data_IF_023301010028
#
_entry.id   IF_023301010028
#
_cell.length_a   1.000
_cell.length_b   1.000
_cell.length_c   1.000
_cell.angle_alpha   90.00
_cell.angle_beta   90.00
_cell.angle_gamma   90.00
#
_symmetry.space_group_name_H-M   'P 1'
#
loop_
_entity.id
_entity.type
_entity.pdbx_description
1 polymer ?
#
# COMPACT_ATOMS: atom_id res chain seq x y z
N UNK A 1 -9.37 0.56 26.45
CA UNK A 1 -8.00 0.70 25.58
C UNK A 1 -8.59 0.79 24.02
N UNK A 2 -7.50 1.53 22.86
CA UNK A 2 -8.11 1.46 21.85
C UNK A 2 -7.98 -0.13 21.60
N UNK A 3 -7.45 -0.86 21.86
CA UNK A 3 -6.92 -2.06 21.57
C UNK A 3 -8.32 -3.31 21.97
N UNK A 4 -9.38 -2.75 22.90
CA UNK A 4 -10.35 -3.37 23.08
C UNK A 4 -11.68 -3.12 22.64
N UNK A 5 -11.67 -1.91 21.33
CA UNK A 5 -12.48 -1.10 20.77
C UNK A 5 -12.90 -2.53 19.84
N UNK A 6 -13.99 -2.05 19.68
CA UNK A 6 -14.73 -3.00 18.54
C UNK A 6 -15.82 -2.62 17.26
N UNK A 7 -15.97 -3.00 16.02
CA UNK A 7 -16.44 -2.13 14.88
C UNK A 7 -17.66 -1.85 15.34
N UNK A 8 -18.53 -1.83 16.10
CA UNK A 8 -20.00 -1.83 16.77
C UNK A 8 -20.30 -0.63 17.28
N UNK A 9 -18.82 -0.52 17.67
CA UNK A 9 -18.48 0.91 18.94
C UNK A 9 -18.12 1.91 18.04
N UNK A 10 -18.06 2.17 16.56
CA UNK A 10 -18.09 3.05 15.64
C UNK A 10 -18.83 3.65 15.18
N UNK A 11 -19.53 4.93 15.07
CA UNK A 11 -20.29 5.35 14.39
C UNK A 11 -20.26 5.92 12.92
N UNK A 12 -19.29 5.30 12.32
CA UNK A 12 -19.21 4.77 10.71
C UNK A 12 -18.00 4.07 10.69
N UNK A 13 -18.61 3.03 9.36
CA UNK A 13 -17.33 2.15 9.15
C UNK A 13 -15.77 2.84 8.92
N UNK A 14 -16.54 4.25 7.88
CA UNK A 14 -14.79 5.02 8.06
C UNK A 14 -13.97 5.36 8.54
N UNK A 15 -14.35 5.39 10.21
CA UNK A 15 -14.04 5.64 11.04
C UNK A 15 -13.13 4.30 11.85
N UNK A 16 -14.02 3.33 12.24
CA UNK A 16 -13.25 1.89 12.15
C UNK A 16 -12.28 1.59 11.23
N UNK A 17 -12.16 2.15 9.98
CA UNK A 17 -11.24 1.92 9.13
C UNK A 17 -9.97 2.34 8.91
N UNK A 18 -10.08 3.69 9.98
CA UNK A 18 -8.80 5.04 10.38
C UNK A 18 -8.14 4.42 11.49
N UNK A 19 -8.89 3.86 12.64
CA UNK A 19 -8.73 3.43 13.46
C UNK A 19 -7.80 1.86 13.29
N UNK A 20 -8.17 1.33 12.41
CA UNK A 20 -7.63 -0.19 12.35
C UNK A 20 -6.51 0.14 11.11
N UNK A 21 -6.15 1.03 10.90
CA UNK A 21 -5.28 1.28 9.64
C UNK A 21 -4.15 1.80 10.94
N UNK A 22 -4.75 2.57 11.34
CA UNK A 22 -3.61 3.01 12.82
C UNK A 22 -2.61 2.52 13.23
N UNK A 23 -3.80 1.61 14.17
CA UNK A 23 -3.29 0.07 14.66
C UNK A 23 -2.24 -0.52 13.86
N UNK A 24 -2.48 -0.71 12.80
CA UNK A 24 -1.51 -1.67 11.81
C UNK A 24 -0.07 -0.94 11.79
N UNK A 25 -0.65 0.38 11.11
CA UNK A 25 1.29 1.64 11.41
C UNK A 25 1.68 1.52 12.35
N UNK A 26 1.13 1.51 13.00
CA UNK A 26 1.98 1.47 14.79
C UNK A 26 2.14 -0.04 15.70
N UNK A 27 2.14 -1.50 14.53
CA UNK A 27 2.21 -2.64 14.67
C UNK A 27 1.42 -3.10 16.42
N UNK A 28 0.42 -2.71 16.36
CA UNK A 28 -0.45 -2.91 17.39
C UNK A 28 -1.73 -3.06 17.15
N UNK A 29 -2.42 -3.70 15.90
CA UNK A 29 -3.17 -4.03 15.09
C UNK A 29 -3.63 -5.55 15.51
N UNK A 30 -4.10 -6.03 16.56
CA UNK A 30 -4.77 -7.77 16.50
C UNK A 30 -5.33 -7.69 15.24
N UNK A 31 -5.19 -9.28 14.97
CA UNK A 31 -5.77 -9.86 13.83
C UNK A 31 -7.16 -9.90 13.58
N UNK A 32 -8.19 -9.94 14.61
CA UNK A 32 -9.79 -9.46 14.83
C UNK A 32 -9.69 -8.20 13.83
N UNK A 33 -8.99 -6.85 14.21
CA UNK A 33 -8.96 -5.93 13.60
C UNK A 33 -8.99 -5.94 12.17
N UNK A 34 -7.93 -6.39 11.56
CA UNK A 34 -7.67 -6.49 10.15
C UNK A 34 -8.42 -7.16 9.57
N UNK A 35 -8.99 -8.49 10.25
CA UNK A 35 -9.94 -9.04 9.06
C UNK A 35 -11.22 -8.43 9.26
N UNK A 36 -11.91 -8.29 10.14
CA UNK A 36 -12.97 -7.45 10.52
C UNK A 36 -12.89 -6.69 9.16
N UNK A 37 -11.96 -5.89 8.90
CA UNK A 37 -11.91 -4.69 7.82
C UNK A 37 -12.35 -5.58 6.24
N UNK A 38 -12.05 -6.69 5.86
CA UNK A 38 -11.88 -7.39 5.02
C UNK A 38 -12.78 -7.90 4.74
N UNK A 39 -14.00 -8.28 5.38
CA UNK A 39 -14.87 -8.91 5.26
C UNK A 39 -16.21 -8.33 4.45
N UNK A 40 -16.97 -9.01 3.56
CA UNK A 40 -18.47 -8.58 2.72
C UNK A 40 -18.89 -7.93 3.36
N UNK A 41 -19.21 -7.84 4.66
CA UNK A 41 -20.13 -6.87 5.46
C UNK A 41 -19.73 -5.61 5.99
N UNK A 42 -18.13 -5.57 5.94
CA UNK A 42 -17.59 -4.48 6.25
C UNK A 42 -17.72 -3.52 4.68
N UNK A 43 -17.13 -4.08 3.84
CA UNK A 43 -17.01 -3.52 2.69
C UNK A 43 -18.69 -2.51 2.08
N UNK A 44 -19.49 -3.58 2.22
CA UNK A 44 -20.86 -2.97 2.33
C UNK A 44 -21.17 -2.06 2.83
N UNK A 45 -20.91 -2.20 4.85
CA UNK A 45 -21.09 -0.88 4.99
C UNK A 45 -20.35 0.28 4.82
N UNK A 46 -19.02 0.79 3.75
CA UNK A 46 -18.69 1.85 3.37
C UNK A 46 -19.00 1.71 2.13
N UNK A 47 -19.92 0.59 1.59
CA UNK A 47 -20.53 1.46 0.37
C UNK A 47 -22.11 1.32 -0.01
N UNK A 48 -22.55 1.52 1.47
CA UNK A 48 -23.61 2.21 2.32
C UNK A 48 -23.82 3.97 2.07
N UNK A 49 -22.20 4.31 1.82
CA UNK A 49 -22.41 5.71 1.80
C UNK A 49 -22.29 6.23 0.42
N UNK A 50 -22.01 5.47 -0.56
CA UNK A 50 -21.36 5.93 -1.80
C UNK A 50 -20.30 5.20 -2.48
N UNK A 51 -19.30 5.59 -3.17
CA UNK A 51 -18.40 4.69 -3.88
C UNK A 51 -17.31 4.59 -2.74
N UNK A 52 -16.17 3.88 -2.19
CA UNK A 52 -15.08 3.88 -1.74
C UNK A 52 -14.08 5.08 -1.68
N UNK A 53 -14.15 6.20 -1.20
CA UNK A 53 -13.46 6.74 -1.98
C UNK A 53 -11.70 6.36 -1.44
N UNK A 54 -10.36 6.86 -2.77
CA UNK A 54 -9.64 6.31 -3.17
C UNK A 54 -8.44 6.04 -2.11
N UNK A 55 -8.66 7.36 -0.26
CA UNK A 55 -7.60 6.93 0.51
C UNK A 55 -8.51 6.06 1.09
N UNK A 56 -9.80 5.68 1.23
CA UNK A 56 -9.56 4.90 2.08
C UNK A 56 -9.65 3.08 1.26
N UNK A 57 -9.79 3.06 -0.37
CA UNK A 57 -9.44 2.23 -1.25
C UNK A 57 -7.85 1.64 -0.50
N UNK A 58 -6.70 2.65 -0.44
CA UNK A 58 -5.71 2.20 -0.42
C UNK A 58 -5.56 1.93 1.27
N UNK A 59 -6.05 1.68 2.27
CA UNK A 59 -6.32 1.85 3.49
C UNK A 59 -6.46 0.25 3.30
N UNK A 60 -7.57 -0.29 3.29
CA UNK A 60 -8.24 -1.68 2.71
C UNK A 60 -6.85 -2.50 1.94
N UNK A 61 -6.51 -1.61 0.60
CA UNK A 61 -5.24 -1.90 0.01
C UNK A 61 -4.05 -3.03 0.76
N UNK A 62 -3.29 -2.10 1.88
CA UNK A 62 -2.25 -2.20 2.54
C UNK A 62 -2.64 -3.17 4.12
N UNK A 63 -3.78 -3.22 4.70
CA UNK A 63 -4.32 -3.99 5.31
C UNK A 63 -4.47 -5.83 4.83
N UNK A 64 -4.89 -5.73 3.65
CA UNK A 64 -5.42 -7.12 2.88
C UNK A 64 -3.80 -7.46 2.29
N UNK A 65 -3.01 -6.47 1.92
CA UNK A 65 -1.86 -7.25 1.71
C UNK A 65 -0.63 -7.86 3.15
N UNK A 66 -1.23 -7.13 4.24
CA UNK A 66 -0.34 -7.10 5.62
C UNK A 66 -0.81 -8.92 5.77
N UNK A 67 -2.39 -8.73 5.66
CA UNK A 67 -3.55 -9.74 6.23
C UNK A 67 -3.05 -10.99 5.25
N UNK A 68 -2.72 -10.66 4.24
CA UNK A 68 -2.10 -11.98 3.23
C UNK A 68 -0.99 -12.31 3.38
N UNK A 69 0.11 -11.54 3.84
CA UNK A 69 1.23 -12.23 4.21
C UNK A 69 1.45 -12.94 5.71
N UNK A 70 0.22 -12.31 6.70
CA UNK A 70 1.05 -12.85 8.23
C UNK A 70 -0.31 -13.81 8.45
N UNK A 71 -1.14 -13.85 7.65
CA UNK A 71 -2.02 -14.69 8.09
C UNK A 71 -2.99 -15.51 7.15
N UNK A 72 -2.30 -16.35 5.87
CA UNK A 72 -2.87 -16.66 4.89
C UNK A 72 -3.91 -17.48 4.91
N UNK A 73 -4.76 -18.48 5.84
CA UNK A 73 -6.18 -18.61 5.80
C UNK A 73 -7.24 -17.21 5.73
N UNK A 74 -6.76 -16.50 6.01
CA UNK A 74 -7.98 -15.11 6.69
C UNK A 74 -8.48 -14.44 5.33
N UNK A 75 -9.82 -14.35 5.16
CA UNK A 75 -10.49 -13.57 4.35
C UNK A 75 -10.27 -12.23 3.43
N UNK A 76 -9.59 -11.90 2.30
CA UNK A 76 -9.52 -11.68 1.58
C UNK A 76 -10.32 -10.01 0.98
N UNK A 77 -9.27 -8.99 0.19
CA UNK A 77 -10.28 -8.07 -0.12
C UNK A 77 -10.86 -8.13 -1.60
N UNK A 78 -12.08 -8.41 -1.97
CA UNK A 78 -12.66 -8.39 -2.78
C UNK A 78 -11.53 -7.64 -4.46
N UNK A 79 -11.61 -7.82 -5.55
CA UNK A 79 -10.47 -7.80 -6.53
C UNK A 79 -10.86 -6.34 -7.26
N UNK A 80 -12.46 -5.90 -7.31
CA UNK A 80 -13.00 -4.77 -7.57
C UNK A 80 -12.33 -3.65 -6.98
N UNK A 81 -12.59 -4.06 -5.76
CA UNK A 81 -12.04 -2.79 -4.15
C UNK A 81 -10.62 -2.32 -4.56
N UNK A 82 -9.60 -3.52 -5.05
CA UNK A 82 -7.95 -2.86 -5.79
C UNK A 82 -8.04 -2.59 -7.48
N UNK A 83 -8.87 -2.30 -7.91
CA UNK A 83 -8.84 -2.32 -9.47
C UNK A 83 -9.18 -0.57 -9.25
N UNK A 84 -7.86 -0.28 -10.24
CA UNK A 84 -8.16 1.88 -10.76
C UNK A 84 -7.77 2.33 -9.20
N UNK A 85 -7.43 2.11 -8.39
CA UNK A 85 -7.07 2.99 -7.55
C UNK A 85 -5.61 3.76 -8.24
N UNK A 86 -5.49 4.67 -8.34
CA UNK A 86 -4.31 5.48 -9.64
C UNK A 86 -3.20 5.63 -8.72
N UNK A 87 -2.27 5.95 -8.98
CA UNK A 87 -0.71 5.96 -8.52
C UNK A 87 -0.28 6.99 -9.08
N UNK A 88 -0.96 8.35 -8.51
CA UNK A 88 -0.78 9.35 -9.23
C UNK A 88 0.55 10.33 -8.40
N UNK A 89 1.54 10.75 -8.46
CA UNK A 89 2.34 11.43 -8.30
C UNK A 89 2.27 13.26 -8.02
N UNK A 90 2.53 13.59 -6.71
CA UNK A 90 2.15 14.96 -6.27
C UNK A 90 2.97 15.58 -7.18
N UNK A 91 3.21 17.18 -8.00
CA UNK A 91 3.67 17.95 -8.72
C UNK A 91 5.31 17.86 -8.04
N UNK A 92 5.26 17.95 -6.61
CA UNK A 92 6.30 18.03 -5.36
C UNK A 92 7.07 17.04 -5.65
N UNK A 93 6.09 15.40 -5.04
CA UNK A 93 6.76 13.95 -5.62
C UNK A 93 7.32 13.72 -6.58
N UNK A 94 6.93 14.34 -7.78
CA UNK A 94 7.64 14.21 -9.23
C UNK A 94 8.70 14.87 -9.06
N UNK A 95 8.95 16.05 -8.73
CA UNK A 95 10.22 17.33 -9.08
C UNK A 95 11.21 16.46 -7.61
N UNK A 96 11.12 15.89 -6.77
CA UNK A 96 11.69 15.14 -5.88
C UNK A 96 12.43 14.07 -6.54
N UNK A 97 11.70 12.71 -6.86
CA UNK A 97 11.90 11.73 -8.10
C UNK A 97 13.11 11.82 -8.76
N UNK A 98 12.66 13.05 -9.74
CA UNK A 98 13.55 13.79 -10.67
C UNK A 98 14.81 13.95 -10.38
N UNK A 99 15.13 14.77 -9.13
CA UNK A 99 16.36 14.95 -8.45
C UNK A 99 17.35 14.15 -7.72
N UNK A 100 16.20 12.62 -7.10
CA UNK A 100 16.76 11.64 -6.77
C UNK A 100 17.55 11.03 -8.01
N UNK A 101 16.95 10.70 -9.34
CA UNK A 101 16.96 10.77 -10.41
C UNK A 101 18.56 10.75 -10.83
N UNK A 102 18.39 12.29 -10.90
CA UNK A 102 19.44 12.84 -11.82
C UNK A 102 21.24 12.34 -10.87
N UNK A 103 20.64 12.70 -9.51
CA UNK A 103 22.16 12.00 -8.17
C UNK A 103 22.25 10.52 -8.62
N UNK A 104 21.42 9.89 -9.10
CA UNK A 104 21.27 8.43 -9.33
C UNK A 104 22.31 8.33 -10.65
N UNK A 105 21.99 8.85 -11.63
CA UNK A 105 22.81 9.24 -12.92
C UNK A 105 24.17 9.48 -12.50
N UNK A 106 24.34 10.39 -12.10
CA UNK A 106 25.85 10.96 -11.74
C UNK A 106 26.96 9.73 -11.42
N UNK A 107 26.21 8.82 -10.21
CA UNK A 107 26.32 7.52 -9.54
C UNK A 107 27.37 6.39 -10.34
N UNK A 108 26.03 6.00 -11.29
CA UNK A 108 25.99 4.44 -11.78
C UNK A 108 26.24 4.99 -13.56
N UNK A 109 27.04 6.03 -13.84
CA UNK A 109 27.17 6.43 -15.08
C UNK A 109 26.77 6.22 -16.11
N UNK A 110 25.30 4.82 -16.32
CA UNK A 110 24.57 4.41 -17.00
C UNK A 110 23.01 3.79 -16.93
N UNK A 111 22.23 4.24 -17.65
CA UNK A 111 20.78 4.31 -17.66
C UNK A 111 20.62 2.89 -17.55
N UNK A 112 21.34 1.46 -17.81
CA UNK A 112 21.51 -0.03 -17.75
C UNK A 112 21.35 -0.56 -17.11
N UNK A 113 21.70 0.27 -16.00
CA UNK A 113 21.46 -0.08 -14.15
C UNK A 113 20.02 0.17 -13.71
N UNK A 114 19.32 1.18 -14.20
CA UNK A 114 18.35 1.80 -13.40
C UNK A 114 16.84 1.53 -14.08
N UNK A 115 16.08 1.16 -13.58
CA UNK A 115 14.51 0.41 -13.97
C UNK A 115 14.05 2.07 -13.26
N UNK A 116 12.85 2.45 -14.04
CA UNK A 116 12.02 3.48 -13.19
C UNK A 116 10.25 3.07 -13.87
N UNK A 117 9.74 3.79 -12.94
CA UNK A 117 8.03 3.74 -12.80
C UNK A 117 7.72 1.81 -12.58
N UNK A 118 8.67 1.06 -11.42
CA UNK A 118 8.35 0.02 -11.66
C UNK A 118 7.05 0.00 -10.78
N UNK A 119 6.51 -0.61 -11.82
CA UNK A 119 4.65 -1.16 -11.46
C UNK A 119 4.49 -2.57 -10.71
N UNK A 120 5.07 -3.08 -9.15
CA UNK A 120 5.20 -4.16 -8.40
C UNK A 120 3.89 -5.02 -8.81
N UNK A 121 2.92 -4.16 -9.22
CA UNK A 121 1.27 -4.94 -8.56
C UNK A 121 0.47 -4.98 -7.55
N UNK A 122 1.41 -4.10 -6.87
CA UNK A 122 0.97 -4.42 -4.76
C UNK A 122 0.46 -2.81 -4.47
N UNK A 123 0.08 -2.24 -5.84
CA UNK A 123 -0.79 -1.14 -5.38
C UNK A 123 0.10 0.05 -4.48
N UNK A 124 1.56 -0.30 -5.11
CA UNK A 124 2.26 1.44 -5.71
C UNK A 124 3.35 1.44 -6.42
N UNK A 125 3.80 2.19 -6.99
CA UNK A 125 5.01 2.26 -8.16
C UNK A 125 6.41 2.46 -7.14
N UNK A 126 7.59 1.36 -7.31
CA UNK A 126 8.60 1.80 -7.47
C UNK A 126 9.24 3.16 -8.25
N UNK A 127 9.47 4.29 -7.61
CA UNK A 127 10.13 5.29 -8.13
C UNK A 127 11.23 4.69 -9.39
N UNK A 128 12.19 4.02 -8.39
CA UNK A 128 13.28 3.02 -9.36
C UNK A 128 13.69 1.89 -8.51
N UNK A 129 14.28 0.92 -9.31
CA UNK A 129 14.62 -0.49 -9.17
C UNK A 129 16.88 0.08 -9.21
N UNK A 130 17.49 -0.42 -8.52
CA UNK A 130 18.90 -0.71 -8.86
C UNK A 130 19.36 -2.13 -8.18
N UNK A 131 19.97 -2.25 -8.69
CA UNK A 131 20.57 -4.02 -8.34
C UNK A 131 22.01 -4.03 -8.27
N UNK A 132 22.81 -4.62 -7.38
CA UNK A 132 23.88 -4.71 -7.16
C UNK A 132 24.32 -6.56 -6.58
N UNK A 133 25.59 -6.74 -7.37
CA UNK A 133 26.11 -7.93 -7.00
C UNK A 133 26.49 -8.21 -5.42
N UNK A 134 27.16 -8.94 -5.05
CA UNK A 134 27.16 -9.27 -3.57
C UNK A 134 28.73 -8.29 -3.44
N UNK A 135 29.57 -7.65 -3.73
CA UNK A 135 30.68 -6.77 -3.99
C UNK A 135 30.00 -5.42 -4.21
N UNK A 136 28.70 -5.11 -4.23
CA UNK A 136 28.61 -3.86 -4.46
C UNK A 136 28.41 -3.35 -5.71
N UNK A 137 28.73 -4.02 -6.99
CA UNK A 137 29.07 -3.51 -8.01
C UNK A 137 27.26 -3.53 -8.92
N UNK A 138 27.28 -2.03 -9.44
CA UNK A 138 25.92 -2.35 -10.26
C UNK A 138 25.48 -3.95 -11.02
N UNK A 139 24.78 -3.91 -11.45
CA UNK A 139 23.90 -5.21 -12.19
C UNK A 139 22.73 -4.45 -13.18
N UNK A 140 23.45 -5.18 -14.12
CA UNK A 140 21.87 -4.24 -15.47
C UNK A 140 20.86 -4.97 -14.96
N UNK A 141 19.81 -4.22 -15.34
CA UNK A 141 18.41 -4.85 -14.68
C UNK A 141 17.90 -5.52 -16.31
N UNK A 142 17.62 -6.46 -16.27
CA UNK A 142 16.81 -7.26 -17.86
C UNK A 142 16.08 -6.44 -18.57
N UNK A 143 15.70 -5.47 -20.07
CA UNK A 143 14.54 -5.06 -20.34
C UNK A 143 13.55 -5.93 -20.30
#
# INVERSE_FOLDING_TARGET
SALSLKEEEMAKASVWLDLTFSLLTLNKADKQHLVSTLRPEFIDKLLSTGEIPIPARRKLMVIDAYVGLTYPDSPRLPEDISVGVPLVYTKEKTSYVQSIMDTFKSLVSAETFLRKECNSGMGFLYDAEFAVDAKCHPVPLQK
#
